data_IF_678082784925
#
_entry.id   IF_678082784925
#
_cell.length_a   1.000
_cell.length_b   1.000
_cell.length_c   1.000
_cell.angle_alpha   90.00
_cell.angle_beta   90.00
_cell.angle_gamma   90.00
#
_symmetry.space_group_name_H-M   'P 1'
#
loop_
_entity.id
_entity.type
_entity.pdbx_description
1 polymer ?
#
# COMPACT_ATOMS: atom_id res chain seq x y z
N UNK A 1 -0.55 5.10 7.39
CA UNK A 1 -1.81 6.42 6.57
C UNK A 1 -2.50 6.47 6.98
N UNK A 2 -3.12 6.17 7.72
CA UNK A 2 -4.61 6.46 8.86
C UNK A 2 -4.01 7.67 9.65
N UNK A 3 -3.51 7.46 10.39
CA UNK A 3 -2.83 8.20 11.38
C UNK A 3 -2.11 9.31 11.18
N UNK A 4 -1.03 9.29 10.07
CA UNK A 4 -0.52 10.61 9.50
C UNK A 4 -2.08 11.66 8.95
N UNK A 5 -2.74 10.88 8.35
CA UNK A 5 -4.48 11.96 7.77
C UNK A 5 -4.83 12.78 9.49
N UNK A 6 -5.04 12.19 10.50
CA UNK A 6 -5.20 12.33 11.01
C UNK A 6 -4.63 13.67 11.82
N UNK A 7 -3.08 13.35 12.08
CA UNK A 7 -2.16 14.07 12.52
C UNK A 7 -2.04 15.51 11.68
N UNK A 8 -2.09 15.12 10.48
CA UNK A 8 -2.34 16.51 9.31
C UNK A 8 -3.64 17.30 9.81
N UNK A 9 -4.55 16.69 9.54
CA UNK A 9 -5.73 16.88 9.99
C UNK A 9 -5.89 18.15 11.72
N UNK A 10 -5.24 17.32 11.99
CA UNK A 10 -5.35 18.51 13.79
C UNK A 10 -4.30 19.41 13.66
N UNK A 11 -3.08 19.45 12.98
CA UNK A 11 -2.59 20.35 12.47
C UNK A 11 -2.88 21.40 11.71
N UNK A 12 -4.05 21.36 11.21
CA UNK A 12 -4.77 22.60 10.27
C UNK A 12 -4.07 22.69 9.06
N UNK A 13 -3.55 21.09 8.66
CA UNK A 13 -3.22 21.52 7.30
C UNK A 13 -4.00 21.49 5.97
N UNK A 14 -3.84 22.53 5.00
CA UNK A 14 -4.51 22.49 3.93
C UNK A 14 -5.78 21.31 3.27
N UNK A 15 -6.70 21.55 3.81
CA UNK A 15 -7.80 20.64 3.94
C UNK A 15 -8.01 19.54 1.86
N UNK A 16 -7.48 20.75 1.21
CA UNK A 16 -7.30 20.78 -0.21
C UNK A 16 -6.15 19.38 -0.62
N UNK A 17 -5.05 19.61 0.02
CA UNK A 17 -4.05 18.67 -0.42
C UNK A 17 -3.57 17.88 1.02
N UNK A 18 -4.14 17.19 2.11
CA UNK A 18 -4.41 16.65 3.27
C UNK A 18 -4.35 15.33 2.87
N UNK A 19 -5.22 14.59 2.03
CA UNK A 19 -5.07 13.27 1.90
C UNK A 19 -3.70 12.79 0.83
N UNK A 20 -3.12 14.30 -0.28
CA UNK A 20 -2.30 14.12 -0.72
C UNK A 20 -0.75 13.84 -0.29
N UNK A 21 -1.22 15.29 0.89
CA UNK A 21 0.42 14.75 1.52
C UNK A 21 -0.16 13.41 2.61
N UNK A 22 -0.75 13.14 3.03
CA UNK A 22 -0.83 12.15 3.83
C UNK A 22 0.06 10.42 2.71
N UNK A 23 -0.60 10.70 1.55
CA UNK A 23 -0.23 9.57 0.67
C UNK A 23 1.20 9.91 0.51
N UNK A 24 1.85 10.80 -0.08
CA UNK A 24 2.88 11.00 -0.30
C UNK A 24 4.25 10.40 0.69
N UNK A 25 3.56 11.20 1.89
CA UNK A 25 4.31 11.11 3.23
C UNK A 25 4.52 9.67 3.38
N UNK A 26 3.09 8.93 3.60
CA UNK A 26 3.17 7.39 3.61
C UNK A 26 3.93 6.53 2.80
N UNK A 27 4.11 6.97 1.30
CA UNK A 27 5.24 6.43 0.41
C UNK A 27 6.51 6.68 0.92
N UNK A 28 6.90 7.68 0.97
CA UNK A 28 8.40 7.79 1.46
C UNK A 28 8.53 6.95 2.30
N UNK A 29 8.19 7.07 3.74
CA UNK A 29 8.12 6.25 4.47
C UNK A 29 8.00 4.47 4.71
N UNK A 30 7.35 4.25 3.70
CA UNK A 30 6.95 3.15 3.44
C UNK A 30 8.08 2.67 2.58
N UNK A 31 8.81 3.37 1.63
CA UNK A 31 10.11 3.13 1.21
C UNK A 31 11.07 2.09 2.27
N UNK A 32 11.23 2.74 3.24
CA UNK A 32 12.30 2.29 4.49
C UNK A 32 11.98 0.61 4.86
N UNK A 33 10.12 1.06 5.74
CA UNK A 33 9.46 -0.31 5.97
C UNK A 33 9.43 -1.31 4.91
N UNK A 34 9.66 -1.18 4.02
CA UNK A 34 9.25 -2.62 2.35
C UNK A 34 11.15 -2.71 2.26
N UNK A 35 11.53 -2.13 2.63
CA UNK A 35 13.24 -2.58 2.28
C UNK A 35 13.46 -3.44 3.56
N UNK A 36 13.25 -3.23 5.01
CA UNK A 36 13.49 -3.82 6.04
C UNK A 36 12.99 -5.30 6.07
N UNK A 37 10.76 -4.97 5.33
CA UNK A 37 10.71 -6.10 5.08
C UNK A 37 11.58 -7.20 4.66
N UNK A 38 11.60 -6.28 2.97
CA UNK A 38 12.21 -7.34 1.87
C UNK A 38 13.03 -8.16 1.97
N UNK A 39 14.10 -7.51 2.93
CA UNK A 39 15.62 -7.73 3.69
C UNK A 39 15.16 -9.14 4.83
N UNK A 40 14.32 -8.81 5.45
CA UNK A 40 13.69 -10.27 6.67
C UNK A 40 13.21 -11.09 5.57
N UNK A 41 12.33 -11.45 4.47
CA UNK A 41 11.67 -12.12 4.15
C UNK A 41 12.86 -12.74 3.17
N UNK A 42 13.94 -12.01 2.75
CA UNK A 42 14.86 -12.24 1.32
C UNK A 42 15.81 -13.47 2.41
N UNK A 43 16.15 -13.25 3.61
CA UNK A 43 16.57 -13.84 4.16
C UNK A 43 16.33 -15.47 4.95
N UNK A 44 14.74 -15.83 4.43
CA UNK A 44 14.02 -16.65 4.90
C UNK A 44 14.17 -17.39 3.49
N UNK A 45 14.18 -16.90 2.35
CA UNK A 45 14.37 -17.47 0.95
C UNK A 45 12.67 -17.27 0.09
N UNK A 46 12.31 -16.88 0.69
CA UNK A 46 10.57 -16.21 0.52
C UNK A 46 10.57 -15.45 -0.84
N UNK A 47 11.67 -14.42 -1.07
CA UNK A 47 11.42 -13.56 -2.09
C UNK A 47 11.84 -14.24 -3.55
N UNK A 48 10.85 -14.54 -4.33
CA UNK A 48 10.88 -14.68 -5.41
C UNK A 48 11.21 -13.39 -6.88
N UNK A 49 12.61 -13.14 -6.75
CA UNK A 49 12.53 -11.70 -7.87
C UNK A 49 12.05 -12.11 -9.36
N UNK A 50 12.10 -13.76 -9.88
CA UNK A 50 10.93 -13.65 -11.31
C UNK A 50 9.87 -13.16 -10.93
N UNK A 51 8.71 -13.34 -10.26
CA UNK A 51 7.39 -13.29 -9.77
C UNK A 51 8.06 -11.52 -9.76
N UNK A 52 9.06 -10.46 -8.80
CA UNK A 52 9.00 -9.15 -8.94
C UNK A 52 9.13 -8.77 -10.46
N UNK A 53 10.38 -9.19 -11.35
CA UNK A 53 10.24 -8.67 -12.33
C UNK A 53 9.05 -9.08 -13.56
N UNK A 54 8.72 -9.81 -13.97
CA UNK A 54 7.34 -10.50 -14.42
C UNK A 54 6.42 -9.80 -13.82
N UNK A 55 5.66 -9.80 -12.49
CA UNK A 55 4.51 -9.10 -12.50
C UNK A 55 5.04 -7.57 -11.94
N UNK A 56 5.82 -7.28 -11.19
CA UNK A 56 6.23 -6.07 -10.31
C UNK A 56 6.00 -4.84 -11.51
N UNK A 57 6.85 -5.29 -12.32
CA UNK A 57 6.78 -4.10 -14.04
C UNK A 57 5.51 -3.85 -13.74
N UNK A 58 4.80 -4.24 -14.31
CA UNK A 58 3.22 -4.10 -14.37
C UNK A 58 2.07 -3.26 -13.32
N UNK A 59 2.81 -3.40 -12.13
CA UNK A 59 2.70 -3.19 -10.61
C UNK A 59 2.86 -1.44 -10.78
N UNK A 60 4.40 -1.49 -11.21
CA UNK A 60 4.75 0.10 -11.45
C UNK A 60 4.91 0.42 -12.28
N UNK A 61 4.00 0.16 -13.45
CA UNK A 61 3.06 0.75 -14.40
C UNK A 61 1.85 1.17 -14.53
N UNK A 62 1.18 0.73 -13.43
CA UNK A 62 0.01 0.73 -12.74
C UNK A 62 -0.06 1.62 -11.81
N UNK A 63 1.02 1.85 -11.07
CA UNK A 63 1.84 3.15 -10.06
C UNK A 63 1.77 4.12 -10.65
N UNK A 64 2.19 4.40 -11.50
CA UNK A 64 2.71 5.72 -12.25
C UNK A 64 1.03 6.05 -12.48
N UNK A 65 0.16 5.40 -13.40
CA UNK A 65 -1.40 5.67 -13.93
C UNK A 65 -1.76 6.63 -12.90
N UNK A 66 -1.88 5.42 -12.20
CA UNK A 66 -2.71 5.74 -10.63
C UNK A 66 -1.84 6.91 -9.67
N UNK A 67 -0.77 7.09 -9.68
CA UNK A 67 -0.34 8.61 -9.33
C UNK A 67 -0.69 9.74 -10.01
N UNK A 68 -0.63 10.01 -11.12
CA UNK A 68 -0.98 10.61 -12.18
C UNK A 68 -2.60 11.64 -11.90
N UNK A 69 -3.63 10.04 -12.07
CA UNK A 69 -4.79 10.08 -11.44
C UNK A 69 -5.04 10.98 -10.44
N UNK A 70 -4.69 10.23 -8.93
CA UNK A 70 -4.93 10.68 -7.98
C UNK A 70 -4.42 12.19 -8.02
N UNK A 71 -3.67 12.54 -8.03
CA UNK A 71 -2.81 14.15 -8.09
C UNK A 71 -4.01 14.82 -8.87
N UNK A 72 -4.51 14.55 -9.43
CA UNK A 72 -5.59 15.08 -10.31
C UNK A 72 -7.31 15.41 -9.53
N UNK A 73 -7.30 14.29 -8.28
CA UNK A 73 -8.65 14.12 -7.74
C UNK A 73 -8.59 14.75 -6.43
N UNK A 74 -9.70 15.41 -5.93
CA UNK A 74 -9.92 16.25 -5.04
C UNK A 74 -9.76 15.31 -3.52
N UNK A 75 -9.22 15.55 -2.44
CA UNK A 75 -8.83 15.10 -1.26
C UNK A 75 -9.92 14.17 -1.02
N UNK A 76 -11.51 15.09 -1.21
CA UNK A 76 -12.97 14.35 -1.14
C UNK A 76 -13.01 13.14 -1.30
N UNK A 77 -12.38 13.41 -2.61
CA UNK A 77 -12.87 12.01 -3.67
C UNK A 77 -11.84 10.58 -3.25
N UNK A 78 -10.48 11.07 -2.86
CA UNK A 78 -9.55 9.98 -2.36
C UNK A 78 -10.05 9.81 -1.05
N UNK A 79 -10.54 10.05 -0.38
CA UNK A 79 -11.21 10.06 1.26
C UNK A 79 -12.00 8.36 0.68
N UNK A 80 -12.67 9.26 -0.03
CA UNK A 80 -14.14 7.97 -0.61
C UNK A 80 -13.42 6.90 -0.98
N UNK A 81 -12.98 7.11 -1.70
CA UNK A 81 -12.18 6.08 -2.62
C UNK A 81 -11.37 4.79 -1.79
N UNK A 82 -10.36 5.27 -0.97
CA UNK A 82 -9.70 5.03 0.14
C UNK A 82 -10.69 4.18 0.97
N UNK A 83 -11.85 4.84 1.65
CA UNK A 83 -13.25 3.98 1.95
C UNK A 83 -13.20 2.74 1.72
N UNK A 84 -14.11 3.12 0.38
CA UNK A 84 -14.64 2.06 -0.52
C UNK A 84 -13.69 0.99 -0.95
N UNK A 85 -12.39 0.93 -0.74
CA UNK A 85 -11.59 -0.38 -1.12
C UNK A 85 -11.52 -0.83 -0.11
N UNK A 86 -11.01 -0.07 1.45
CA UNK A 86 -10.43 -0.89 2.22
C UNK A 86 -11.65 -1.41 2.93
N UNK A 87 -13.02 -1.07 2.86
CA UNK A 87 -13.79 -2.11 3.05
C UNK A 87 -14.34 -2.89 2.20
N UNK A 88 -13.90 -3.28 1.10
CA UNK A 88 -14.13 -4.22 0.38
C UNK A 88 -13.22 -4.91 0.49
N UNK A 89 -11.87 -5.14 0.68
CA UNK A 89 -11.01 -5.79 1.49
C UNK A 89 -10.65 -6.23 2.37
N UNK A 90 -11.39 -5.51 3.45
CA UNK A 90 -11.66 -5.82 4.95
C UNK A 90 -12.24 -6.97 5.26
N UNK A 91 -13.59 -6.99 4.12
CA UNK A 91 -15.34 -7.65 3.68
C UNK A 91 -14.33 -8.92 3.37
N UNK A 92 -13.57 -8.79 2.38
CA UNK A 92 -12.58 -10.18 1.48
C UNK A 92 -11.80 -10.81 2.41
N UNK A 93 -11.05 -10.18 3.25
CA UNK A 93 -10.05 -10.80 4.41
C UNK A 93 -10.74 -11.14 5.29
N UNK A 94 -12.18 -11.15 5.74
CA UNK A 94 -12.71 -11.38 6.67
C UNK A 94 -14.15 -12.77 6.29
N UNK A 95 -13.88 -13.07 4.95
CA UNK A 95 -14.71 -14.29 4.14
C UNK A 95 -13.75 -15.25 3.60
N UNK A 96 -12.11 -14.73 3.42
CA UNK A 96 -11.38 -15.23 2.70
C UNK A 96 -10.77 -16.33 3.60
N UNK A 97 -11.40 -17.76 3.10
CA UNK A 97 -11.21 -19.38 3.59
C UNK A 97 -9.73 -19.66 2.89
N UNK A 98 -9.31 -20.17 3.53
CA UNK A 98 -8.02 -20.96 3.28
C UNK A 98 -8.28 -22.20 1.95
N UNK A 99 -8.15 -21.95 0.67
CA UNK A 99 -8.97 -22.60 -0.18
C UNK A 99 -7.25 -23.51 -0.62
N UNK A 100 -6.71 -24.18 -0.29
CA UNK A 100 -5.74 -25.00 -0.49
C UNK A 100 -5.69 -25.68 -2.14
N UNK A 101 -6.19 -24.52 -3.23
CA UNK A 101 -5.92 -24.99 -4.21
C UNK A 101 -4.62 -25.16 -4.55
N UNK A 102 -3.72 -26.35 -4.79
CA UNK A 102 -2.49 -26.36 -5.68
C UNK A 102 -2.78 -26.40 -7.12
N UNK A 103 -2.76 -24.34 -7.43
CA UNK A 103 -2.80 -24.56 -8.47
C UNK A 103 -1.20 -24.26 -9.36
N UNK A 104 -1.27 -24.87 -10.67
CA UNK A 104 0.09 -24.60 -11.14
C UNK A 104 0.35 -23.13 -11.47
N UNK A 105 1.39 -22.73 -11.23
CA UNK A 105 1.38 -21.51 -11.74
C UNK A 105 1.30 -21.06 -13.08
N UNK A 106 0.31 -20.20 -13.45
CA UNK A 106 0.17 -19.68 -14.48
C UNK A 106 1.09 -18.54 -15.46
N UNK A 107 1.47 -19.28 -16.60
CA UNK A 107 2.72 -18.70 -17.30
C UNK A 107 1.98 -17.17 -18.07
N UNK A 108 0.74 -17.33 -18.23
CA UNK A 108 -0.24 -16.81 -18.90
C UNK A 108 0.67 -15.12 -18.89
N UNK A 109 0.89 -14.25 -19.71
CA UNK A 109 1.28 -12.56 -19.67
C UNK A 109 -0.10 -11.93 -19.89
N UNK A 110 -1.06 -12.19 -20.62
CA UNK A 110 -2.13 -11.56 -19.96
C UNK A 110 -3.16 -10.99 -18.94
N UNK A 111 -3.41 -12.27 -18.27
CA UNK A 111 -3.74 -12.14 -16.23
C UNK A 111 -2.90 -11.48 -15.53
N UNK A 112 -1.19 -11.47 -15.99
CA UNK A 112 -0.02 -10.71 -15.16
C UNK A 112 -0.48 -8.80 -15.21
N UNK A 113 -0.49 -8.94 -16.75
CA UNK A 113 -0.40 -7.61 -17.02
C UNK A 113 -1.63 -6.90 -16.49
N UNK A 114 -3.05 -7.53 -16.36
CA UNK A 114 -4.11 -6.61 -16.15
C UNK A 114 -4.23 -6.54 -15.01
N UNK A 115 -4.04 -7.74 -13.82
CA UNK A 115 -3.76 -7.96 -12.80
C UNK A 115 -2.95 -7.05 -12.17
N UNK A 116 -1.87 -7.05 -12.57
CA UNK A 116 -0.33 -6.15 -12.27
C UNK A 116 -0.76 -4.09 -12.14
N UNK A 117 -1.03 -3.58 -13.60
CA UNK A 117 -1.79 -2.39 -14.06
C UNK A 117 -2.67 -1.84 -12.42
N UNK A 118 -3.71 -2.57 -12.52
CA UNK A 118 -4.83 -2.54 -11.84
C UNK A 118 -4.23 -2.85 -10.16
N UNK A 119 -3.56 -3.76 -9.79
CA UNK A 119 -2.82 -3.05 -8.56
C UNK A 119 -2.37 -2.18 -8.28
N UNK A 120 -1.33 -1.73 -9.12
CA UNK A 120 -0.38 -0.49 -9.03
C UNK A 120 -1.67 0.51 -8.96
N UNK A 121 -2.41 0.43 -9.66
CA UNK A 121 -3.55 1.59 -10.33
C UNK A 121 -4.52 2.16 -8.98
N UNK A 122 -5.02 0.98 -7.97
CA UNK A 122 -5.43 1.22 -6.85
C UNK A 122 -4.59 1.39 -5.64
N UNK A 123 -3.43 0.82 -5.58
CA UNK A 123 -2.38 0.69 -4.35
C UNK A 123 -1.91 2.63 -4.46
N UNK A 124 -1.91 3.46 -5.74
CA UNK A 124 -1.43 4.84 -5.60
C UNK A 124 -2.15 5.53 -5.16
N UNK A 125 -3.75 6.20 -5.55
CA UNK A 125 -4.50 6.76 -4.36
C UNK A 125 -4.81 6.13 -3.12
N UNK A 126 -4.01 4.89 -2.29
CA UNK A 126 -4.11 4.86 -1.40
C UNK A 126 -3.29 4.99 -0.21
N UNK A 127 -2.10 5.30 -1.05
CA UNK A 127 -0.81 5.17 -0.24
C UNK A 127 -0.28 3.69 0.36
N UNK A 128 -0.52 2.66 -0.08
CA UNK A 128 -0.57 1.15 0.65
C UNK A 128 0.49 0.80 -0.33
N UNK A 129 1.37 -0.42 -0.13
CA UNK A 129 2.45 -0.89 -0.50
C UNK A 129 1.69 -2.07 -1.18
N UNK A 130 0.53 -2.35 -1.80
CA UNK A 130 0.08 -3.20 -2.26
C UNK A 130 0.11 -5.02 -1.82
N UNK A 131 0.67 -4.79 -0.86
CA UNK A 131 0.64 -6.33 -0.61
C UNK A 131 -0.71 -7.05 -0.14
N UNK A 132 -1.82 -6.50 0.08
CA UNK A 132 -2.46 -6.25 0.58
C UNK A 132 -3.67 -7.14 -0.64
N UNK A 133 -3.24 -6.19 -2.29
CA UNK A 133 -3.80 -6.86 -3.48
C UNK A 133 -2.68 -7.72 -4.08
N UNK A 134 -1.44 -7.31 -3.66
CA UNK A 134 -0.85 -8.28 -4.71
C UNK A 134 -0.20 -10.00 -3.96
N UNK A 135 -0.86 -9.72 -3.11
CA UNK A 135 -1.06 -11.56 -2.37
C UNK A 135 -1.67 -12.54 -2.92
N UNK A 136 -3.18 -12.36 -2.75
CA UNK A 136 -4.65 -12.52 -3.32
C UNK A 136 -4.07 -12.54 -4.78
N UNK A 137 -3.34 -11.82 -5.65
CA UNK A 137 -3.61 -11.61 -7.18
C UNK A 137 -2.38 -12.46 -7.51
N UNK A 138 -1.45 -12.81 -6.98
CA UNK A 138 -0.12 -13.72 -7.01
C UNK A 138 -0.39 -15.15 -6.57
N UNK A 139 -1.61 -15.03 -5.50
CA UNK A 139 -2.14 -16.35 -5.26
C UNK A 139 -2.76 -16.95 -6.40
N UNK A 140 -3.92 -16.21 -6.79
CA UNK A 140 -5.05 -16.32 -8.35
C UNK A 140 -3.92 -16.71 -9.17
N UNK A 141 -2.79 -16.06 -9.30
CA UNK A 141 -1.70 -16.76 -10.71
C UNK A 141 -0.97 -18.22 -10.07
N UNK A 142 -1.17 -18.64 -9.05
CA UNK A 142 -1.11 -20.25 -8.75
C UNK A 142 0.17 -19.94 -7.80
N UNK A 143 0.97 -19.05 -7.52
CA UNK A 143 2.12 -18.53 -6.24
C UNK A 143 1.66 -19.08 -5.20
N UNK A 144 2.68 -19.92 -4.93
CA UNK A 144 2.88 -20.04 -3.33
C UNK A 144 2.27 -19.58 -2.14
N UNK A 145 1.42 -19.54 -1.10
CA UNK A 145 1.20 -18.14 -0.25
C UNK A 145 2.55 -17.79 0.42
N UNK A 146 3.68 -18.58 0.88
CA UNK A 146 5.20 -17.80 1.66
C UNK A 146 5.51 -17.08 0.32
N UNK A 147 5.83 -17.72 -1.12
CA UNK A 147 6.57 -17.10 -1.87
C UNK A 147 5.83 -15.35 -2.52
N UNK A 148 4.17 -15.21 -2.60
CA UNK A 148 3.29 -14.15 -2.48
C UNK A 148 3.81 -12.94 -1.78
N UNK A 149 3.98 -13.36 -0.12
CA UNK A 149 4.14 -12.73 0.93
C UNK A 149 5.32 -11.91 0.49
N UNK A 150 6.33 -12.47 0.13
CA UNK A 150 7.84 -12.13 0.34
C UNK A 150 7.82 -11.37 -1.03
N UNK A 151 7.86 -11.57 -2.18
CA UNK A 151 7.44 -11.44 -3.40
C UNK A 151 6.60 -9.84 -3.62
N UNK A 152 5.36 -10.08 -2.92
CA UNK A 152 4.85 -8.61 -2.76
C UNK A 152 5.68 -7.18 -1.98
N UNK A 153 6.27 -8.05 -0.94
CA UNK A 153 7.03 -7.14 0.16
C UNK A 153 7.79 -6.71 -1.01
N UNK A 154 8.64 -7.53 -2.23
CA UNK A 154 9.63 -6.68 -2.93
C UNK A 154 9.13 -5.82 -4.12
N UNK A 155 7.90 -6.27 -4.29
CA UNK A 155 6.83 -5.42 -5.35
C UNK A 155 6.34 -3.81 -4.50
N UNK A 156 6.23 -4.15 -3.19
CA UNK A 156 6.04 -3.01 -2.29
C UNK A 156 7.31 -1.80 -1.84
N UNK A 157 8.40 -2.09 -2.21
CA UNK A 157 9.48 -1.38 -2.23
C UNK A 157 9.33 -0.53 -3.78
N UNK A 158 9.11 -1.12 -4.60
CA UNK A 158 9.12 -0.02 -5.84
C UNK A 158 7.75 0.20 -6.18
N UNK A 159 6.49 -0.32 -5.17
CA UNK A 159 5.41 0.86 -5.49
C UNK A 159 5.83 2.04 -4.90
N UNK A 160 6.56 2.25 -3.65
CA UNK A 160 6.64 2.96 -2.54
C UNK A 160 7.39 4.03 -3.14
N UNK A 161 8.51 3.66 -3.85
CA UNK A 161 9.20 4.67 -4.54
C UNK A 161 9.29 4.88 -5.50
N UNK A 162 8.08 4.04 -6.51
CA UNK A 162 7.37 5.20 -7.89
C UNK A 162 6.46 5.80 -6.98
N UNK A 163 5.81 5.78 -6.35
CA UNK A 163 4.28 5.90 -5.53
C UNK A 163 5.06 7.70 -4.92
N UNK A 164 6.19 7.95 -4.69
CA UNK A 164 6.83 8.70 -3.41
C UNK A 164 7.40 9.69 -4.68
N UNK A 165 7.43 9.33 -5.78
CA UNK A 165 8.77 10.48 -6.40
C UNK A 165 7.17 10.54 -7.10
N UNK A 166 6.03 10.02 -7.70
CA UNK A 166 5.22 11.04 -8.37
C UNK A 166 4.38 11.92 -7.51
N UNK A 167 4.28 11.67 -5.99
CA UNK A 167 3.58 12.49 -5.16
C UNK A 167 4.79 13.80 -5.03
N UNK A 168 5.55 13.72 -5.07
CA UNK A 168 6.88 14.48 -4.84
C UNK A 168 6.72 15.44 -6.24
N UNK A 169 6.42 15.23 -7.36
CA UNK A 169 7.14 16.11 -8.86
C UNK A 169 5.22 16.67 -8.68
N UNK A 170 4.37 16.15 -8.55
CA UNK A 170 2.80 16.11 -8.55
C UNK A 170 2.84 17.45 -7.57
N UNK A 171 3.66 17.26 -6.13
CA UNK A 171 3.59 18.66 -5.75
C UNK A 171 4.64 19.71 -5.95
N UNK A 172 5.43 19.70 -6.61
CA UNK A 172 5.88 20.74 -7.75
C UNK A 172 5.32 21.26 -8.77
N UNK A 173 4.73 20.29 -9.44
CA UNK A 173 3.94 20.79 -10.45
C UNK A 173 2.33 21.68 -10.28
N UNK A 174 2.16 21.32 -9.40
CA UNK A 174 1.15 22.13 -8.34
C UNK A 174 1.54 23.46 -7.60
N UNK A 175 2.73 23.48 -7.48
CA UNK A 175 3.46 24.64 -6.99
C UNK A 175 3.08 24.58 -5.41
N UNK A 176 2.37 23.54 -4.68
CA UNK A 176 2.02 22.94 -3.31
C UNK A 176 3.02 23.61 -2.51
N UNK A 177 2.76 24.77 -1.55
CA UNK A 177 2.93 25.38 -0.73
C UNK A 177 2.76 24.86 0.79
N UNK A 178 3.46 24.01 1.21
CA UNK A 178 3.05 23.31 2.51
C UNK A 178 4.02 23.39 3.68
N UNK A 179 3.74 24.04 5.16
CA UNK A 179 4.61 23.88 5.99
C UNK A 179 5.35 22.60 6.26
N UNK A 180 7.07 22.58 6.35
CA UNK A 180 7.55 21.58 6.68
C UNK A 180 7.34 20.65 5.52
N UNK A 181 7.56 20.96 4.12
CA UNK A 181 7.20 19.68 3.30
C UNK A 181 7.64 20.12 2.19
N UNK A 182 8.25 18.94 1.30
CA UNK A 182 8.76 19.17 0.06
C UNK A 182 7.70 18.13 -0.94
N UNK A 183 6.56 19.20 -1.85
CA UNK A 183 5.82 19.06 -2.47
C UNK A 183 4.61 18.17 -1.74
N UNK A 184 4.27 16.76 -1.48
CA UNK A 184 3.55 16.33 -1.05
C UNK A 184 3.81 15.21 -0.24
N UNK A 185 5.63 15.76 0.60
CA UNK A 185 6.10 15.14 0.97
C UNK A 185 6.22 16.07 2.63
N UNK A 186 6.01 15.81 3.57
CA UNK A 186 6.13 16.16 5.20
C UNK A 186 7.23 15.82 5.84
N UNK A 187 8.39 16.45 5.95
CA UNK A 187 9.52 15.93 6.09
C UNK A 187 9.68 15.77 7.82
N UNK A 188 8.89 16.54 8.88
CA UNK A 188 8.85 15.88 10.00
C UNK A 188 8.33 14.88 10.34
N UNK A 189 7.12 14.66 9.86
CA UNK A 189 6.18 13.21 9.72
C UNK A 189 7.45 11.80 8.91
N UNK A 190 7.89 12.23 8.31
CA UNK A 190 9.07 11.21 7.59
C UNK A 190 10.31 10.91 9.06
N UNK A 191 10.73 11.83 9.12
CA UNK A 191 11.91 11.65 9.98
C UNK A 191 10.87 10.80 11.47
N UNK A 192 10.28 11.33 11.81
CA UNK A 192 9.23 10.71 13.07
C UNK A 192 8.98 9.30 12.93
N UNK A 193 8.19 8.75 11.67
CA UNK A 193 7.96 7.54 11.73
C UNK A 193 8.73 6.58 10.97
N UNK A 194 9.43 6.94 10.66
CA UNK A 194 10.74 5.98 9.86
C UNK A 194 11.19 5.08 10.72
N UNK A 195 11.59 5.36 11.92
CA UNK A 195 12.29 4.79 13.01
C UNK A 195 11.24 3.44 13.38
N UNK A 196 10.05 4.00 13.74
CA UNK A 196 8.77 3.13 14.39
C UNK A 196 8.40 1.76 13.47
N UNK A 197 8.27 2.48 12.36
CA UNK A 197 7.64 1.43 11.40
C UNK A 197 8.62 0.66 11.03
N UNK A 198 10.19 1.09 10.93
CA UNK A 198 10.92 0.43 10.04
C UNK A 198 11.35 -0.87 11.28
N UNK A 199 11.61 -0.66 12.43
CA UNK A 199 11.51 -1.21 13.32
C UNK A 199 10.18 -2.56 13.92
N UNK A 200 9.17 -2.17 13.74
CA UNK A 200 7.66 -3.16 13.65
C UNK A 200 7.26 -3.65 12.83
N UNK A 201 8.00 -3.38 11.57
CA UNK A 201 7.85 -3.99 10.11
C UNK A 201 9.32 -4.99 10.18
N UNK A 202 9.93 -5.11 10.86
CA UNK A 202 11.14 -6.37 11.42
C UNK A 202 10.58 -7.42 12.06
N UNK A 203 9.49 -6.77 13.08
CA UNK A 203 9.17 -7.30 14.52
C UNK A 203 7.71 -8.26 13.57
N UNK A 204 6.24 -7.25 13.01
CA UNK A 204 5.70 -8.14 12.15
C UNK A 204 6.14 -9.33 10.98
N UNK A 205 7.21 -8.86 10.16
CA UNK A 205 7.70 -10.08 9.65
C UNK A 205 7.68 -11.28 10.02
N UNK A 206 8.93 -11.06 11.26
CA UNK A 206 9.26 -12.30 11.69
C UNK A 206 7.87 -12.79 12.57
N UNK A 207 7.06 -12.32 12.88
CA UNK A 207 6.03 -12.73 13.80
C UNK A 207 4.76 -13.12 13.04
N UNK A 208 4.81 -12.38 12.02
CA UNK A 208 3.39 -13.54 10.96
C UNK A 208 3.81 -14.77 10.64
N UNK A 209 5.13 -15.59 10.50
CA UNK A 209 5.38 -16.74 10.62
C UNK A 209 4.78 -18.21 11.77
N UNK A 210 4.83 -17.07 12.73
CA UNK A 210 4.43 -18.16 13.89
C UNK A 210 2.91 -17.83 14.54
N UNK A 211 2.42 -16.73 13.74
CA UNK A 211 0.91 -16.58 13.65
C UNK A 211 0.07 -17.69 13.29
N UNK A 212 -1.27 -18.07 13.76
CA UNK A 212 -2.07 -18.65 12.87
C UNK A 212 -3.00 -17.35 11.65
N UNK A 213 -2.58 -18.04 10.19
CA UNK A 213 -2.52 -17.02 9.32
C UNK A 213 -4.32 -17.01 8.79
N UNK A 214 -5.24 -17.40 9.33
CA UNK A 214 -6.41 -17.38 9.22
C UNK A 214 -7.04 -16.37 10.44
N UNK A 215 -6.34 -16.56 11.72
CA UNK A 215 -6.79 -15.45 13.24
C UNK A 215 -6.11 -14.11 12.44
N UNK A 216 -4.76 -14.15 12.00
CA UNK A 216 -4.20 -12.71 11.54
C UNK A 216 -4.87 -12.57 10.46
N UNK A 217 -5.11 -13.08 9.33
CA UNK A 217 -6.28 -12.49 8.67
C UNK A 217 -7.58 -11.71 8.66
N UNK A 218 -8.16 -12.20 10.10
CA UNK A 218 -9.06 -11.87 9.71
C UNK A 218 -9.41 -10.69 10.85
N UNK A 219 -8.75 -10.87 12.11
CA UNK A 219 -7.65 -9.41 12.66
C UNK A 219 -7.70 -8.11 12.09
N UNK A 220 -6.83 -8.79 10.86
CA UNK A 220 -6.42 -7.34 10.00
C UNK A 220 -7.66 -7.09 9.09
N UNK A 221 -8.48 -7.97 8.60
CA UNK A 221 -10.19 -7.37 8.10
C UNK A 221 -10.73 -6.89 8.62
N UNK A 222 -10.83 -6.76 10.12
CA UNK A 222 -11.83 -5.86 11.39
C UNK A 222 -10.80 -4.66 11.25
N UNK A 223 -9.60 -4.72 12.04
CA UNK A 223 -9.07 -3.62 11.78
C UNK A 223 -9.20 -2.46 10.12
N UNK A 224 -9.32 -2.67 9.41
CA UNK A 224 -9.47 -2.76 8.05
C UNK A 224 -11.15 -1.68 8.26
N UNK A 225 -12.13 -2.61 8.25
CA UNK A 225 -13.36 -2.37 8.96
C UNK A 225 -13.67 -1.02 9.67
N UNK A 226 -12.67 -1.07 10.75
CA UNK A 226 -12.76 0.34 11.83
C UNK A 226 -12.17 1.56 11.06
N UNK A 227 -11.67 1.13 10.37
CA UNK A 227 -10.44 2.05 9.44
C UNK A 227 -11.80 2.97 8.07
N UNK A 228 -12.05 1.93 7.61
CA UNK A 228 -13.25 2.08 6.57
C UNK A 228 -14.30 3.04 7.26
N UNK A 229 -14.97 2.56 8.37
CA UNK A 229 -15.93 3.41 9.16
C UNK A 229 -15.62 5.04 9.71
N UNK A 230 -14.21 5.26 9.89
CA UNK A 230 -13.78 6.16 10.01
C UNK A 230 -13.37 7.02 9.21
N UNK A 231 -13.18 6.43 8.00
CA UNK A 231 -12.95 8.04 7.09
C UNK A 231 -14.03 8.01 6.01
N UNK A 232 -15.27 6.89 5.91
CA UNK A 232 -16.57 7.20 5.86
C UNK A 232 -17.11 8.11 6.57
N UNK A 233 -16.95 8.06 8.07
CA UNK A 233 -17.24 9.07 8.69
C UNK A 233 -16.89 10.56 8.14
N UNK A 234 -16.14 10.75 8.21
CA UNK A 234 -14.95 11.62 7.65
C UNK A 234 -15.42 12.47 6.72
N UNK A 235 -15.71 11.22 5.66
CA UNK A 235 -16.19 11.87 4.22
C UNK A 235 -17.50 12.39 4.17
N UNK A 236 -18.32 12.31 4.65
CA UNK A 236 -19.35 12.82 5.46
C UNK A 236 -19.30 14.11 5.96
N UNK A 237 -18.49 14.58 7.05
CA UNK A 237 -18.10 15.66 7.51
C UNK A 237 -16.80 16.57 6.95
N UNK A 238 -16.14 16.42 5.47
CA UNK A 238 -15.23 17.24 5.07
C UNK A 238 -16.04 17.96 4.12
#
# INVERSE_FOLDING_TARGET
MPCLFFIFETLNFDKNYLMHLTVGTAFTITIFTSTVSVITHNKNKLVDFRIVKTFGVFVVLGVLFGTVFASFMKTKILVLFFSIVVYFFGAYLMMAQERVKKLKPNSSLKPRVILGIFSGFVSAPMGITGAMMNVPMLRYLGYPISKCIGSAAAIGFFISFTGSVGFLLSGFYFNVDLPFSIGFINIPAFVLFVPVTSFMARVGANTVYKMDKLKAQRLFGVFLYVVGTIFIYRFLNI
#
